data_IF_131927305822
#
_entry.id   IF_131927305822
#
_cell.length_a   1.000
_cell.length_b   1.000
_cell.length_c   1.000
_cell.angle_alpha   90.00
_cell.angle_beta   90.00
_cell.angle_gamma   90.00
#
_symmetry.space_group_name_H-M   'P 1'
#
loop_
_entity.id
_entity.type
_entity.pdbx_description
1 polymer ?
#
# COMPACT_ATOMS: atom_id res chain seq x y z
N UNK A 1 -10.96 35.57 10.83
CA UNK A 1 -11.03 34.58 11.92
C UNK A 1 -10.16 33.11 11.36
N UNK A 2 -8.71 33.15 11.33
CA UNK A 2 -7.78 31.74 10.68
C UNK A 2 -8.09 30.61 11.43
N UNK A 3 -8.61 29.21 11.06
CA UNK A 3 -9.01 27.71 12.00
C UNK A 3 -7.63 27.58 11.88
N UNK A 4 -7.36 27.35 12.99
CA UNK A 4 -5.80 26.43 13.10
C UNK A 4 -6.24 25.09 13.36
N UNK A 5 -5.34 25.24 12.08
CA UNK A 5 -5.25 23.49 11.77
C UNK A 5 -5.39 22.54 12.81
N UNK A 6 -4.73 22.75 13.96
CA UNK A 6 -4.81 21.85 15.18
C UNK A 6 -6.26 21.59 15.86
N UNK A 7 -6.80 22.03 15.52
CA UNK A 7 -8.45 21.99 16.36
C UNK A 7 -9.33 21.23 15.05
N UNK A 8 -9.21 21.00 13.93
CA UNK A 8 -9.88 20.63 13.09
C UNK A 8 -9.93 18.87 13.42
N UNK A 9 -11.23 18.45 13.51
CA UNK A 9 -11.65 17.37 14.11
C UNK A 9 -11.21 15.51 12.89
N UNK A 10 -10.81 14.96 12.95
CA UNK A 10 -11.07 14.13 12.24
C UNK A 10 -11.26 12.78 12.38
N UNK A 11 -11.94 12.04 11.93
CA UNK A 11 -12.48 10.24 12.04
C UNK A 11 -11.58 9.41 11.79
N UNK A 12 -11.00 8.68 12.39
CA UNK A 12 -10.70 6.99 11.64
C UNK A 12 -11.47 5.86 11.64
N UNK A 13 -11.91 5.01 11.20
CA UNK A 13 -12.94 4.00 11.16
C UNK A 13 -12.08 2.74 11.53
N UNK A 14 -11.88 1.90 12.89
CA UNK A 14 -10.84 0.75 12.97
C UNK A 14 -11.72 -0.33 12.27
N UNK A 15 -10.77 -1.33 12.12
CA UNK A 15 -11.39 -3.05 11.73
C UNK A 15 -12.28 -3.68 12.73
N UNK A 16 -12.67 -3.01 13.96
CA UNK A 16 -14.04 -3.64 15.01
C UNK A 16 -14.79 -2.41 14.58
N UNK A 17 -15.37 -1.67 13.62
CA UNK A 17 -15.83 -0.87 13.09
C UNK A 17 -15.96 0.68 14.36
N UNK A 18 -15.18 0.38 15.34
CA UNK A 18 -15.76 1.40 15.87
C UNK A 18 -14.78 2.94 14.97
N UNK A 19 -15.22 4.07 15.25
CA UNK A 19 -15.52 5.39 14.51
C UNK A 19 -14.43 6.56 15.85
N UNK A 20 -13.12 5.99 15.35
CA UNK A 20 -12.03 7.36 16.09
C UNK A 20 -12.25 8.69 15.88
N UNK A 21 -12.30 10.00 17.33
CA UNK A 21 -12.29 10.90 16.45
C UNK A 21 -11.07 11.39 17.15
N UNK A 22 -10.18 12.47 15.97
CA UNK A 22 -9.09 12.60 17.02
C UNK A 22 -8.53 13.97 16.00
N UNK A 23 -7.56 14.78 16.61
CA UNK A 23 -6.68 16.42 15.97
C UNK A 23 -5.88 16.16 15.94
N UNK A 24 -4.63 16.79 14.96
CA UNK A 24 -3.64 16.95 15.08
C UNK A 24 -2.57 16.68 16.42
N UNK A 25 -3.39 17.28 17.21
CA UNK A 25 -2.88 16.88 19.00
C UNK A 25 -2.73 15.87 19.48
N UNK A 26 -3.72 14.44 19.15
CA UNK A 26 -4.18 13.94 19.39
C UNK A 26 -3.04 13.10 18.98
N UNK A 27 -2.11 13.32 18.03
CA UNK A 27 -1.26 12.57 16.97
C UNK A 27 -0.01 12.45 17.21
N UNK A 28 1.02 11.70 18.44
CA UNK A 28 2.12 11.67 18.70
C UNK A 28 3.15 11.69 17.35
N UNK A 29 4.62 11.81 17.77
CA UNK A 29 5.13 11.55 16.40
C UNK A 29 5.77 9.88 16.60
N UNK A 30 5.73 9.91 14.97
CA UNK A 30 6.13 8.57 14.35
C UNK A 30 7.46 8.31 15.32
N UNK A 31 6.48 6.73 15.88
CA UNK A 31 8.00 6.64 16.84
C UNK A 31 8.71 5.57 15.74
N UNK A 32 10.14 5.94 15.89
CA UNK A 32 11.37 5.39 14.57
C UNK A 32 11.31 4.06 15.42
N UNK A 33 10.05 2.77 14.33
CA UNK A 33 10.06 1.61 14.22
C UNK A 33 10.84 0.88 13.48
N UNK A 34 11.51 -0.17 13.89
CA UNK A 34 11.90 -0.90 12.43
C UNK A 34 11.74 -2.32 12.57
N UNK A 35 11.06 -3.13 11.64
CA UNK A 35 10.81 -4.44 11.50
C UNK A 35 11.46 -5.00 10.56
N UNK A 36 12.94 -4.74 10.24
CA UNK A 36 13.48 -5.14 9.58
C UNK A 36 13.96 -6.95 9.55
N UNK A 37 14.25 -7.00 11.16
CA UNK A 37 14.46 -8.16 11.64
C UNK A 37 13.31 -9.33 12.33
N UNK A 38 12.18 -8.85 12.39
CA UNK A 38 11.04 -9.35 12.81
C UNK A 38 9.68 -8.78 11.98
N UNK A 39 9.26 -9.74 10.57
CA UNK A 39 8.26 -9.73 9.87
C UNK A 39 7.38 -10.39 11.16
N UNK A 40 7.03 -11.26 11.67
CA UNK A 40 6.26 -11.71 12.34
C UNK A 40 5.58 -10.76 13.23
N UNK A 41 6.28 -9.60 13.91
CA UNK A 41 5.17 -8.69 14.68
C UNK A 41 5.08 -7.33 13.99
N UNK A 42 5.74 -7.33 12.98
CA UNK A 42 5.11 -6.35 11.70
C UNK A 42 4.02 -6.92 11.24
N UNK A 43 3.34 -8.31 11.23
CA UNK A 43 2.33 -9.19 10.61
C UNK A 43 1.34 -9.04 12.14
N UNK A 44 1.52 -8.95 13.52
CA UNK A 44 1.03 -8.91 14.41
C UNK A 44 0.39 -7.63 14.69
N UNK A 45 0.81 -6.78 13.69
CA UNK A 45 0.70 -5.00 14.23
C UNK A 45 0.39 -4.53 13.07
N UNK A 46 0.14 -5.44 11.69
CA UNK A 46 -0.19 -4.64 10.52
C UNK A 46 -1.94 -4.39 10.20
N UNK A 47 -2.92 -4.77 10.65
CA UNK A 47 -3.96 -5.20 10.22
C UNK A 47 -4.80 -5.65 11.61
N UNK A 48 -5.53 -4.74 12.06
CA UNK A 48 -6.91 -5.15 13.34
C UNK A 48 -7.89 -5.63 12.68
N UNK A 49 -8.25 -5.86 11.27
CA UNK A 49 -9.24 -6.77 10.89
C UNK A 49 -8.33 -8.28 10.63
N UNK A 50 -7.23 -8.68 10.75
CA UNK A 50 -6.56 -9.75 10.90
C UNK A 50 -6.43 -10.63 12.03
N UNK A 51 -6.48 -12.08 12.28
CA UNK A 51 -6.44 -12.95 13.04
C UNK A 51 -5.44 -12.68 13.25
N UNK A 52 -4.26 -12.40 13.18
CA UNK A 52 -2.72 -12.25 13.82
C UNK A 52 -3.07 -10.96 14.48
N UNK A 53 -4.22 -9.93 14.20
CA UNK A 53 -3.88 -9.01 15.17
C UNK A 53 -3.72 -8.93 16.80
N UNK A 54 -2.86 -8.70 17.54
CA UNK A 54 -2.50 -8.73 19.18
C UNK A 54 -2.66 -7.69 19.95
N UNK A 55 -3.36 -6.91 19.46
CA UNK A 55 -4.41 -5.45 20.05
C UNK A 55 -3.22 -4.35 20.30
N UNK A 56 -1.60 -4.83 19.84
CA UNK A 56 -0.39 -3.56 20.25
C UNK A 56 -0.47 -2.98 18.63
N UNK A 57 0.17 -1.97 19.34
CA UNK A 57 0.91 -1.04 18.04
C UNK A 57 1.94 0.14 19.17
N UNK A 58 2.74 0.64 18.11
CA UNK A 58 3.28 1.62 18.24
C UNK A 58 2.89 2.43 18.26
N UNK A 59 1.90 2.94 17.81
CA UNK A 59 1.54 4.14 17.91
C UNK A 59 -0.38 4.07 18.79
N UNK A 60 -0.48 4.81 19.64
CA UNK A 60 -1.85 4.99 20.31
C UNK A 60 -2.60 6.16 19.89
N UNK A 61 -3.93 6.30 19.68
CA UNK A 61 -4.46 7.94 19.84
C UNK A 61 -5.41 7.37 20.87
N UNK A 62 -5.83 8.69 21.78
CA UNK A 62 -6.32 8.46 22.89
C UNK A 62 -6.61 7.16 23.60
N UNK A 63 -5.62 6.53 23.60
CA UNK A 63 -5.45 5.08 24.43
C UNK A 63 -5.66 4.02 23.38
N UNK A 64 -6.29 4.34 22.29
CA UNK A 64 -6.36 3.12 21.25
C UNK A 64 -5.11 2.96 20.54
N UNK A 65 -4.86 1.54 20.22
CA UNK A 65 -3.56 0.85 19.25
C UNK A 65 -4.19 1.47 17.95
N UNK A 66 -3.26 1.58 17.26
CA UNK A 66 -3.66 2.28 15.44
C UNK A 66 -2.91 1.47 14.99
N UNK A 67 -3.25 0.19 14.31
CA UNK A 67 -2.92 -0.75 13.12
C UNK A 67 -2.03 -0.33 12.30
N UNK A 68 -0.89 -0.56 11.78
CA UNK A 68 -0.16 0.12 11.22
C UNK A 68 -0.44 0.36 9.46
N UNK A 69 -1.73 -0.53 9.06
CA UNK A 69 -2.27 -0.04 8.00
C UNK A 69 -2.85 1.05 7.63
N UNK A 70 -3.40 2.08 8.50
CA UNK A 70 -3.58 3.27 8.72
C UNK A 70 -2.68 4.31 8.70
N UNK A 71 -1.92 4.14 9.14
CA UNK A 71 -0.32 5.07 9.03
C UNK A 71 -0.92 6.12 7.76
N UNK A 72 -0.97 6.11 6.86
CA UNK A 72 -0.76 7.16 5.94
C UNK A 72 -1.91 7.80 5.73
N UNK A 73 -3.09 7.26 6.58
CA UNK A 73 -4.76 7.85 6.76
C UNK A 73 -4.60 9.32 8.35
N UNK A 74 -3.62 8.66 8.93
CA UNK A 74 -3.14 9.23 10.19
C UNK A 74 -2.81 10.23 9.69
N UNK A 75 -1.13 9.97 9.57
CA UNK A 75 -0.39 10.93 8.81
C UNK A 75 -0.46 11.95 7.71
N UNK A 76 -1.61 11.72 6.63
CA UNK A 76 -1.66 12.53 6.00
C UNK A 76 -1.38 13.86 5.33
N UNK A 77 -1.81 14.17 6.94
CA UNK A 77 -1.87 15.93 7.27
C UNK A 77 -1.47 16.53 8.55
N UNK A 78 -0.55 15.47 9.03
CA UNK A 78 0.31 15.54 10.52
C UNK A 78 1.85 15.21 9.88
N UNK A 79 2.88 15.80 10.74
CA UNK A 79 4.25 15.45 11.33
C UNK A 79 5.05 15.42 9.79
N UNK A 80 4.47 15.96 8.47
CA UNK A 80 4.70 15.52 7.09
C UNK A 80 6.56 15.55 6.87
N UNK A 81 7.35 16.01 8.01
CA UNK A 81 8.23 15.77 7.58
C UNK A 81 8.81 14.46 7.88
N UNK A 82 8.24 13.60 9.36
CA UNK A 82 8.60 13.01 10.08
C UNK A 82 8.19 11.55 9.23
N UNK A 83 6.67 11.46 8.75
CA UNK A 83 5.91 10.73 8.05
C UNK A 83 6.49 10.59 6.54
N UNK A 84 7.36 11.97 6.09
CA UNK A 84 8.23 11.21 4.41
C UNK A 84 9.32 10.40 4.48
N UNK A 85 10.25 10.52 6.16
CA UNK A 85 10.64 9.33 6.74
C UNK A 85 10.29 8.29 6.54
N UNK A 86 9.61 8.03 7.08
CA UNK A 86 8.64 6.62 7.44
C UNK A 86 7.73 5.99 5.98
N UNK A 87 7.53 6.74 5.44
CA UNK A 87 6.64 6.34 4.24
C UNK A 87 7.29 5.32 2.93
N UNK A 88 8.54 5.23 3.31
CA UNK A 88 9.10 4.30 2.32
C UNK A 88 8.97 3.09 2.95
N UNK A 89 8.94 3.14 4.10
CA UNK A 89 9.51 1.98 5.32
C UNK A 89 7.81 1.39 5.10
N UNK A 90 6.73 1.92 5.72
CA UNK A 90 5.63 1.68 5.55
C UNK A 90 5.50 0.88 3.87
N UNK A 91 6.04 1.44 2.90
CA UNK A 91 5.51 0.62 1.67
C UNK A 91 6.19 -0.70 1.19
N UNK A 92 7.33 -1.05 1.78
CA UNK A 92 8.47 -2.23 2.51
C UNK A 92 7.63 -3.06 3.05
N UNK A 93 7.21 -2.96 4.09
CA UNK A 93 6.44 -3.10 5.42
C UNK A 93 4.95 -4.18 4.38
N UNK A 94 4.64 -3.59 4.27
CA UNK A 94 3.16 -3.50 3.06
C UNK A 94 3.67 -4.85 2.31
N UNK A 95 4.67 -4.79 1.14
CA UNK A 95 4.96 -5.91 0.79
C UNK A 95 5.49 -6.82 1.71
N UNK A 96 6.54 -6.85 2.45
CA UNK A 96 6.51 -7.91 3.24
C UNK A 96 5.19 -8.40 3.72
N UNK A 97 4.49 -7.79 4.33
CA UNK A 97 3.23 -8.16 4.86
C UNK A 97 2.46 -9.52 3.71
N UNK A 98 2.02 -8.49 2.54
CA UNK A 98 1.55 -8.74 1.80
C UNK A 98 1.92 -10.40 0.84
N UNK A 99 3.33 -10.74 1.22
CA UNK A 99 4.23 -11.61 0.33
C UNK A 99 3.91 -12.76 1.88
N UNK A 100 4.00 -12.49 2.92
CA UNK A 100 3.80 -13.33 4.47
C UNK A 100 2.57 -14.06 4.51
N UNK A 101 2.03 -13.34 3.86
CA UNK A 101 0.25 -13.91 4.37
C UNK A 101 -0.07 -14.44 3.14
N UNK A 102 0.93 -14.56 1.98
CA UNK A 102 0.52 -15.69 0.60
C UNK A 102 0.71 -16.81 0.93
N UNK A 103 1.07 -17.78 2.17
CA UNK A 103 1.44 -18.86 2.56
C UNK A 103 1.73 -18.93 4.11
N UNK A 104 2.26 -20.43 4.16
CA UNK A 104 2.68 -20.18 5.55
C UNK A 104 4.00 -19.09 6.09
N UNK A 105 4.44 -19.38 7.13
CA UNK A 105 5.62 -18.89 7.85
C UNK A 105 6.36 -19.36 6.79
N UNK A 106 6.55 -20.86 6.81
CA UNK A 106 7.41 -21.71 6.39
C UNK A 106 7.99 -21.71 5.30
N UNK A 107 6.93 -21.11 4.01
CA UNK A 107 6.85 -21.70 3.00
C UNK A 107 7.88 -19.56 2.43
N UNK A 108 7.11 -18.92 3.37
CA UNK A 108 7.91 -17.52 2.65
C UNK A 108 9.68 -17.49 3.48
N UNK A 109 9.55 -18.66 4.71
CA UNK A 109 11.34 -18.51 4.61
C UNK A 109 12.15 -19.63 3.88
N UNK A 110 11.22 -20.49 3.72
CA UNK A 110 12.09 -21.57 2.65
C UNK A 110 12.43 -20.73 1.16
N UNK A 111 11.24 -19.81 0.55
CA UNK A 111 11.41 -19.01 -0.37
C UNK A 111 12.99 -18.05 -0.10
N UNK A 112 12.69 -16.65 1.30
CA UNK A 112 13.90 -16.03 1.63
C UNK A 112 14.87 -16.45 2.23
N UNK A 113 15.69 -17.96 2.25
CA UNK A 113 16.47 -18.01 3.00
C UNK A 113 17.78 -18.38 1.91
N UNK A 114 19.08 -18.30 2.20
CA UNK A 114 20.20 -18.74 1.91
C UNK A 114 20.81 -19.05 2.86
N UNK A 115 21.42 -20.68 2.18
CA UNK A 115 22.33 -21.93 2.57
C UNK A 115 21.47 -22.06 4.68
N UNK A 116 20.17 -22.19 4.15
CA UNK A 116 19.72 -22.44 5.42
C UNK A 116 19.56 -21.11 6.91
N UNK A 117 19.81 -20.00 6.18
CA UNK A 117 20.05 -18.70 6.63
C UNK A 117 18.82 -17.73 5.94
N UNK A 118 17.94 -17.18 7.05
CA UNK A 118 16.77 -16.12 6.13
C UNK A 118 18.15 -14.78 5.89
N UNK A 119 17.70 -14.56 4.01
CA UNK A 119 18.31 -13.60 3.58
C UNK A 119 17.86 -12.28 4.67
N UNK A 120 18.56 -11.15 4.20
CA UNK A 120 18.86 -9.61 4.82
C UNK A 120 17.38 -9.13 4.07
N UNK A 121 16.88 -8.16 4.99
CA UNK A 121 15.48 -7.73 4.92
C UNK A 121 15.65 -6.76 3.35
N UNK A 122 17.36 -6.39 3.48
CA UNK A 122 16.80 -5.39 2.39
C UNK A 122 16.94 -6.32 1.24
N UNK A 123 17.53 -7.76 0.77
CA UNK A 123 17.46 -8.34 -0.31
C UNK A 123 16.32 -9.35 -0.29
N UNK A 124 15.54 -9.34 0.68
CA UNK A 124 13.99 -9.88 1.05
C UNK A 124 13.15 -8.70 -0.21
N UNK A 125 12.92 -7.31 0.02
CA UNK A 125 12.72 -6.22 -0.01
C UNK A 125 13.47 -5.94 -1.81
N UNK A 126 14.48 -6.49 -2.00
CA UNK A 126 15.14 -6.57 -3.67
C UNK A 126 14.06 -7.05 -4.48
N UNK A 127 14.13 -8.55 -3.57
CA UNK A 127 13.52 -9.62 -4.65
C UNK A 127 12.06 -9.95 -4.99
N UNK A 128 11.39 -9.09 -3.58
CA UNK A 128 9.87 -8.65 -3.82
C UNK A 128 9.53 -7.66 -4.74
N UNK A 129 10.70 -6.54 -4.96
CA UNK A 129 10.67 -5.01 -6.15
C UNK A 129 10.23 -5.96 -7.46
N UNK A 130 11.72 -6.74 -7.63
CA UNK A 130 11.78 -7.52 -8.66
C UNK A 130 10.66 -8.43 -9.32
N UNK A 131 10.00 -9.31 -8.07
CA UNK A 131 9.34 -9.73 -8.48
C UNK A 131 7.58 -9.14 -8.99
N UNK A 132 7.80 -7.92 -8.57
CA UNK A 132 6.65 -7.03 -8.77
C UNK A 132 6.60 -6.11 -10.04
N UNK A 133 7.64 -5.69 -10.46
CA UNK A 133 8.43 -5.53 -11.27
C UNK A 133 8.25 -6.50 -12.89
N UNK A 134 8.19 -7.71 -12.69
CA UNK A 134 7.87 -8.85 -13.62
C UNK A 134 6.36 -9.16 -13.76
N UNK A 135 5.60 -8.89 -12.81
CA UNK A 135 4.21 -9.09 -12.46
C UNK A 135 3.36 -7.80 -13.00
N UNK A 136 3.90 -6.85 -12.94
CA UNK A 136 3.67 -5.65 -13.80
C UNK A 136 4.06 -5.54 -15.00
N UNK A 137 4.73 -6.14 -15.38
CA UNK A 137 5.88 -6.21 -16.87
C UNK A 137 4.95 -7.32 -18.00
N UNK A 138 4.48 -8.59 -17.19
CA UNK A 138 3.83 -9.33 -18.02
C UNK A 138 2.12 -9.19 -18.28
N UNK A 139 1.21 -8.22 -17.31
CA UNK A 139 0.14 -7.61 -16.96
C UNK A 139 0.25 -6.45 -17.57
N UNK A 140 1.59 -5.89 -18.29
CA UNK A 140 1.08 -4.64 -18.92
C UNK A 140 1.33 -5.82 -20.85
N UNK A 141 2.01 -6.72 -21.11
CA UNK A 141 2.22 -7.49 -22.07
C UNK A 141 1.01 -8.01 -22.39
N UNK A 142 -0.01 -8.59 -21.45
CA UNK A 142 -1.22 -9.64 -21.23
C UNK A 142 -1.79 -8.65 -22.33
N UNK A 143 -2.04 -6.97 -21.91
CA UNK A 143 -3.13 -6.03 -21.93
C UNK A 143 -2.61 -5.47 -23.57
N UNK A 144 -1.15 -5.36 -23.98
CA UNK A 144 -0.76 -4.79 -25.14
C UNK A 144 -1.17 -5.85 -26.06
N UNK A 145 -1.24 -6.89 -25.83
CA UNK A 145 -1.83 -7.98 -26.93
C UNK A 145 -3.25 -7.71 -26.78
N UNK A 146 -4.10 -7.71 -25.66
CA UNK A 146 -5.39 -7.57 -25.91
C UNK A 146 -5.86 -6.37 -26.70
N UNK A 147 -5.52 -5.27 -26.97
CA UNK A 147 -5.56 -3.76 -26.93
C UNK A 147 -5.26 -3.31 -28.54
N UNK A 148 -3.82 -4.36 -28.99
CA UNK A 148 -3.09 -4.13 -30.35
C UNK A 148 -3.12 -2.82 -30.12
N UNK A 149 -3.46 -2.22 -31.57
CA UNK A 149 -2.83 -1.00 -31.98
C UNK A 149 -3.85 0.29 -31.18
N UNK A 150 -4.57 -0.12 -30.54
CA UNK A 150 -5.11 1.60 -29.33
C UNK A 150 -4.34 1.46 -28.48
N UNK A 151 -3.24 0.29 -27.56
CA UNK A 151 -2.67 0.31 -26.50
C UNK A 151 -2.40 1.66 -26.25
N UNK A 152 -1.60 2.48 -27.24
CA UNK A 152 -0.56 4.08 -26.89
C UNK A 152 -2.29 4.50 -26.70
N UNK A 153 -3.25 4.62 -27.38
CA UNK A 153 -4.44 5.58 -27.42
C UNK A 153 -4.99 5.28 -25.70
N UNK A 154 -5.23 4.02 -25.19
CA UNK A 154 -5.53 4.04 -24.29
C UNK A 154 -4.82 4.12 -23.00
N UNK A 155 -3.28 3.97 -22.90
CA UNK A 155 -2.09 4.30 -22.41
C UNK A 155 -1.91 5.69 -22.27
N UNK A 156 -2.54 6.49 -22.70
CA UNK A 156 -2.38 7.91 -22.90
C UNK A 156 -3.24 8.90 -22.05
N UNK A 157 -2.37 10.01 -21.30
CA UNK A 157 -3.09 11.11 -20.55
C UNK A 157 -2.45 12.48 -20.74
N UNK A 158 -3.30 13.60 -20.73
CA UNK A 158 -3.17 15.15 -21.02
C UNK A 158 -2.07 15.60 -19.79
N UNK A 159 -1.30 16.60 -20.58
CA UNK A 159 -0.52 17.08 -19.76
C UNK A 159 -0.03 18.46 -19.99
N UNK A 160 -1.06 19.88 -19.48
CA UNK A 160 -1.25 20.88 -20.60
C UNK A 160 -1.90 20.53 -21.63
N UNK A 161 -1.34 20.80 -22.78
CA UNK A 161 -1.53 20.87 -24.36
C UNK A 161 -1.41 19.22 -24.98
N UNK A 162 -0.29 18.72 -23.71
CA UNK A 162 0.94 17.48 -24.55
C UNK A 162 -0.25 15.88 -24.25
N UNK A 163 -0.23 15.57 -25.39
CA UNK A 163 -0.30 14.15 -25.16
C UNK A 163 0.52 13.21 -24.64
N UNK A 164 0.72 12.48 -23.79
CA UNK A 164 1.32 11.56 -23.10
C UNK A 164 1.50 10.09 -22.71
N UNK A 165 2.11 9.16 -23.12
CA UNK A 165 1.77 7.56 -23.01
C UNK A 165 2.06 7.42 -21.66
N UNK A 166 1.51 6.53 -20.79
CA UNK A 166 1.95 6.53 -19.64
C UNK A 166 3.33 5.54 -19.76
N UNK A 167 4.60 4.88 -19.07
CA UNK A 167 5.40 4.42 -19.49
C UNK A 167 5.90 3.65 -17.87
N UNK A 168 5.28 4.34 -17.00
CA UNK A 168 4.91 2.75 -15.91
C UNK A 168 4.51 1.88 -16.03
N UNK A 169 5.00 0.64 -15.69
CA UNK A 169 4.41 -0.76 -15.96
C UNK A 169 2.55 -1.09 -14.71
N UNK A 170 2.99 -0.77 -13.67
CA UNK A 170 1.85 -0.33 -12.69
C UNK A 170 1.21 1.04 -12.71
N UNK A 171 1.05 1.60 -13.57
CA UNK A 171 0.45 2.78 -13.74
C UNK A 171 -0.49 2.46 -14.86
N UNK A 172 -0.18 1.45 -16.11
CA UNK A 172 -0.52 0.99 -17.60
C UNK A 172 -1.83 0.20 -16.84
N UNK A 173 -0.96 -1.05 -16.44
CA UNK A 173 -1.75 -2.08 -15.70
C UNK A 173 -2.92 -1.44 -15.20
N UNK A 174 -3.01 -0.31 -13.89
CA UNK A 174 -3.93 0.01 -13.29
C UNK A 174 -4.69 0.96 -14.20
N UNK A 175 -4.29 1.66 -15.29
CA UNK A 175 -5.16 2.16 -16.27
C UNK A 175 -5.99 1.25 -16.90
N UNK A 176 -5.30 0.16 -17.44
CA UNK A 176 -6.28 -0.72 -18.42
C UNK A 176 -7.39 -1.77 -17.45
N UNK A 177 -6.71 -2.39 -16.19
CA UNK A 177 -7.85 -2.65 -15.69
C UNK A 177 -9.01 -1.81 -15.14
N UNK A 178 -8.70 -0.46 -15.23
CA UNK A 178 -10.24 0.11 -15.02
C UNK A 178 -11.05 0.65 -16.23
N UNK A 179 -10.50 0.37 -17.59
CA UNK A 179 -10.90 0.09 -18.61
C UNK A 179 -11.30 -1.56 -18.97
N UNK A 180 -10.97 -2.45 -18.71
CA UNK A 180 -11.49 -3.61 -18.98
C UNK A 180 -12.83 -4.06 -17.90
N UNK A 181 -13.25 -3.21 -16.42
CA UNK A 181 -13.84 -3.45 -15.63
C UNK A 181 -15.23 -2.52 -16.32
N UNK A 182 -14.88 -1.28 -16.70
CA UNK A 182 -15.97 -0.46 -17.37
C UNK A 182 -16.76 -0.74 -18.55
N UNK A 183 -16.04 -1.27 -19.57
CA UNK A 183 -16.30 -2.31 -20.88
C UNK A 183 -17.25 -3.25 -20.98
N UNK A 184 -17.60 -3.83 -19.42
CA UNK A 184 -18.71 -4.86 -19.00
C UNK A 184 -20.22 -4.58 -18.87
N UNK A 185 -20.36 -3.21 -19.41
CA UNK A 185 -21.74 -2.51 -18.99
C UNK A 185 -22.50 -1.63 -19.75
N UNK A 186 -21.98 -1.55 -21.05
CA UNK A 186 -22.69 -1.11 -22.27
C UNK A 186 -22.63 -1.84 -23.42
N UNK A 187 -23.30 -2.82 -23.00
CA UNK A 187 -23.77 -3.56 -24.38
C UNK A 187 -25.34 -4.08 -23.68
N UNK A 188 -26.12 -3.05 -24.08
CA UNK A 188 -27.92 -3.18 -24.15
C UNK A 188 -28.48 -1.97 -24.21
N UNK A 189 -28.55 -1.20 -26.06
CA UNK A 189 -29.28 -0.66 -26.13
C UNK A 189 -28.97 -0.36 -27.48
N UNK A 190 -29.71 -0.81 -28.68
CA UNK A 190 -30.05 -0.94 -29.59
C UNK A 190 -31.27 -2.31 -29.34
N UNK A 191 -32.46 -2.47 -30.36
CA UNK A 191 -33.16 -0.90 -30.72
C UNK A 191 -34.89 -1.12 -30.25
#
# INVERSE_FOLDING_TARGET
>A
MATNPSSVVRTLTLGDGTVLAFTLADIGDPTAVGFSKDIPRLNSMWDDTSPHWTGQSTLTIKGRPIAIKYWPEVYRYAHNRQWKGIKHNWTCWKASIQCYRQGTPDEFWCRFSENGRPMSYTRILVLLCEARKKEDQEAVWKVAEEFGESFDTQCAYRKGSNMHVLTQPRAIAKRLHRLSDGHGRDEGHSI
#
